data_IF_542995504901
#
_entry.id   IF_542995504901
#
_cell.length_a   1.000
_cell.length_b   1.000
_cell.length_c   1.000
_cell.angle_alpha   90.00
_cell.angle_beta   90.00
_cell.angle_gamma   90.00
#
_symmetry.space_group_name_H-M   'P 1'
#
loop_
_entity.id
_entity.type
_entity.pdbx_description
1 polymer ?
#
# COMPACT_ATOMS: atom_id res chain seq x y z
N UNK A 1 28.01 -5.00 45.17
CA UNK A 1 26.61 -5.57 44.89
C UNK A 1 25.42 -4.58 44.49
N UNK A 2 25.67 -4.47 43.29
CA UNK A 2 24.19 -4.77 42.72
C UNK A 2 22.83 -3.76 43.19
N UNK A 3 22.32 -2.91 42.73
CA UNK A 3 22.40 -2.43 40.77
C UNK A 3 20.70 -1.42 40.88
N UNK A 4 21.04 -0.38 40.71
CA UNK A 4 20.20 0.65 40.04
C UNK A 4 18.71 0.30 38.98
N UNK A 5 18.00 -0.09 39.47
CA UNK A 5 17.03 -0.27 38.18
C UNK A 5 16.43 0.64 37.58
N UNK A 6 17.59 0.97 36.13
CA UNK A 6 16.83 1.78 35.29
C UNK A 6 15.41 1.33 34.41
N UNK A 7 14.39 1.49 34.83
CA UNK A 7 13.21 1.03 33.72
C UNK A 7 13.38 2.02 32.59
N UNK A 8 13.77 1.59 31.15
CA UNK A 8 13.31 2.59 30.04
C UNK A 8 11.98 2.79 29.88
N UNK A 9 11.64 3.81 29.70
CA UNK A 9 10.58 4.34 29.42
C UNK A 9 10.41 3.34 28.04
N UNK A 10 8.93 2.37 27.76
CA UNK A 10 8.62 1.72 27.26
C UNK A 10 8.06 2.94 26.21
N UNK A 11 8.48 3.29 25.23
CA UNK A 11 8.09 4.08 24.01
C UNK A 11 7.50 3.40 22.83
N UNK A 12 6.24 2.88 23.45
CA UNK A 12 5.53 1.88 22.36
C UNK A 12 4.61 3.16 21.71
N UNK A 13 5.31 4.31 21.17
CA UNK A 13 4.57 5.30 20.61
C UNK A 13 3.28 4.61 19.82
N UNK A 14 2.12 5.01 19.78
CA UNK A 14 1.26 4.45 18.97
C UNK A 14 1.99 4.99 17.33
N UNK A 15 1.59 4.20 16.34
CA UNK A 15 2.17 4.44 15.15
C UNK A 15 1.42 5.32 14.57
N UNK A 16 2.16 6.77 14.28
CA UNK A 16 2.09 7.89 13.80
C UNK A 16 0.41 7.85 12.61
N UNK A 17 -1.10 8.62 13.52
CA UNK A 17 -1.51 8.88 11.93
C UNK A 17 -0.80 9.13 11.12
N UNK A 18 -1.14 8.49 9.96
CA UNK A 18 -0.41 9.06 8.74
C UNK A 18 -0.62 9.83 7.81
N UNK A 19 0.47 10.75 7.56
CA UNK A 19 0.11 12.24 7.21
C UNK A 19 -0.81 12.78 6.67
N UNK A 20 -2.05 13.26 6.54
CA UNK A 20 -2.84 13.08 5.67
C UNK A 20 -2.79 14.03 4.09
N UNK A 21 -1.15 14.21 4.06
CA UNK A 21 -0.57 15.19 3.05
C UNK A 21 0.16 13.77 2.17
N UNK A 22 0.01 12.57 3.16
CA UNK A 22 1.24 11.55 2.21
C UNK A 22 -0.01 11.42 1.21
N UNK A 23 0.81 10.98 -0.02
CA UNK A 23 -0.22 10.36 -1.00
C UNK A 23 -0.28 8.57 -0.52
N UNK A 24 -1.65 8.90 -0.62
CA UNK A 24 -2.46 7.02 -1.07
C UNK A 24 -1.21 5.74 -1.41
N UNK A 25 -0.51 6.24 -2.51
CA UNK A 25 0.13 5.28 -2.73
C UNK A 25 1.34 5.32 -2.28
N UNK A 26 1.98 6.18 -1.29
CA UNK A 26 3.04 6.53 -0.65
C UNK A 26 2.73 5.79 0.87
N UNK A 27 1.81 5.42 0.98
CA UNK A 27 0.93 5.29 2.24
C UNK A 27 1.21 3.41 2.17
N UNK A 28 0.27 3.35 1.34
CA UNK A 28 0.56 1.76 0.57
C UNK A 28 1.78 1.26 0.47
N UNK A 29 3.14 2.02 -0.08
CA UNK A 29 4.29 1.45 0.00
C UNK A 29 5.13 1.40 1.11
N UNK A 30 4.37 1.93 2.56
CA UNK A 30 5.13 2.04 3.54
C UNK A 30 4.79 1.19 4.48
N UNK A 31 3.13 0.83 4.25
CA UNK A 31 2.43 -0.30 4.96
C UNK A 31 3.11 -1.80 4.57
N UNK A 32 3.32 -1.52 3.65
CA UNK A 32 3.95 -3.14 2.20
C UNK A 32 4.64 -3.42 3.11
N UNK A 33 5.76 -2.42 3.82
CA UNK A 33 7.27 -2.67 4.22
C UNK A 33 7.41 -2.74 5.96
N UNK A 34 6.39 -2.02 5.88
CA UNK A 34 5.94 -2.52 7.58
C UNK A 34 5.11 -4.24 7.51
N UNK A 35 4.73 -4.69 7.02
CA UNK A 35 3.92 -6.04 6.18
C UNK A 35 5.24 -6.79 6.20
N UNK A 36 6.59 -6.57 5.30
CA UNK A 36 7.25 -7.29 5.36
C UNK A 36 8.06 -7.64 6.06
N UNK A 37 8.53 -6.77 7.14
CA UNK A 37 9.39 -6.55 8.63
C UNK A 37 8.63 -7.68 9.38
N UNK A 38 7.35 -7.43 10.01
CA UNK A 38 6.36 -8.18 10.96
C UNK A 38 6.20 -9.57 10.75
N UNK A 39 5.74 -9.88 9.21
CA UNK A 39 5.25 -10.98 8.89
C UNK A 39 6.02 -11.66 7.51
N UNK A 40 7.21 -12.48 7.77
CA UNK A 40 7.79 -12.93 6.63
C UNK A 40 7.24 -13.85 5.46
N UNK A 41 6.31 -14.41 5.78
CA UNK A 41 5.18 -15.20 5.33
C UNK A 41 4.11 -13.92 4.22
N UNK A 42 4.74 -12.80 4.67
CA UNK A 42 3.31 -11.96 3.72
C UNK A 42 4.47 -11.31 2.64
N UNK A 43 5.60 -11.01 3.06
CA UNK A 43 6.59 -10.47 2.54
C UNK A 43 6.46 -10.56 0.93
N UNK A 44 6.54 -12.12 0.07
CA UNK A 44 6.20 -12.17 -1.28
C UNK A 44 5.36 -10.96 -1.64
N UNK A 45 3.65 -11.26 -0.86
CA UNK A 45 2.97 -10.35 -1.24
C UNK A 45 2.46 -8.95 -0.90
N UNK A 46 2.90 -8.74 -0.07
CA UNK A 46 3.85 -7.36 0.39
C UNK A 46 4.59 -6.33 -0.45
N UNK A 47 5.95 -7.00 -1.02
CA UNK A 47 6.62 -6.61 -1.93
C UNK A 47 6.03 -6.23 -3.36
N UNK A 48 4.98 -7.16 -3.54
CA UNK A 48 4.40 -6.91 -5.21
C UNK A 48 3.53 -5.76 -4.86
N UNK A 49 2.75 -5.76 -3.47
CA UNK A 49 2.22 -4.72 -3.66
C UNK A 49 2.41 -2.98 -3.76
N UNK A 50 3.71 -3.55 -3.32
CA UNK A 50 4.76 -2.05 -2.94
C UNK A 50 5.00 -1.95 -4.43
N UNK A 51 5.74 -2.75 -5.30
CA UNK A 51 5.87 -2.60 -6.91
C UNK A 51 4.52 -2.09 -7.23
N UNK A 52 3.53 -2.73 -7.44
CA UNK A 52 2.67 -2.00 -8.18
C UNK A 52 2.14 -0.70 -7.83
N UNK A 53 2.00 -0.70 -6.64
CA UNK A 53 1.85 0.97 -6.04
C UNK A 53 3.27 1.94 -6.28
N UNK A 54 4.57 1.48 -6.62
CA UNK A 54 5.43 2.75 -7.27
C UNK A 54 5.21 2.53 -8.97
N UNK A 55 5.10 1.43 -9.25
CA UNK A 55 4.28 1.79 -10.98
C UNK A 55 3.29 2.37 -11.64
N UNK A 56 2.23 2.35 -10.45
CA UNK A 56 1.01 3.55 -10.79
C UNK A 56 1.77 4.72 -10.60
N UNK A 57 2.17 5.19 -9.67
CA UNK A 57 3.10 6.33 -8.71
C UNK A 57 3.56 6.95 -10.34
N UNK A 58 4.53 6.43 -10.94
CA UNK A 58 5.87 6.30 -11.83
C UNK A 58 5.07 6.66 -12.89
N UNK A 59 4.29 6.16 -13.28
CA UNK A 59 3.45 5.81 -14.77
C UNK A 59 2.49 6.58 -14.98
N UNK A 60 2.04 6.98 -13.49
CA UNK A 60 0.50 7.82 -13.74
C UNK A 60 -0.52 7.67 -14.83
N UNK A 61 -1.03 6.33 -14.89
CA UNK A 61 -1.72 5.64 -15.92
C UNK A 61 -2.98 6.68 -15.74
N UNK A 62 -3.93 6.99 -17.40
CA UNK A 62 -4.50 7.49 -17.74
C UNK A 62 -5.54 6.39 -16.94
N UNK A 63 -7.25 6.85 -17.30
CA UNK A 63 -8.31 6.65 -16.94
C UNK A 63 -8.16 5.22 -17.91
N UNK A 64 -8.18 5.05 -18.98
CA UNK A 64 -8.31 3.69 -19.59
C UNK A 64 -7.01 2.55 -19.68
N UNK A 65 -6.08 3.50 -19.80
CA UNK A 65 -4.80 2.58 -19.14
C UNK A 65 -4.88 1.89 -17.84
N UNK A 66 -5.31 2.37 -16.82
CA UNK A 66 -5.60 1.68 -15.46
C UNK A 66 -7.12 0.92 -15.83
N UNK A 67 -7.86 0.89 -16.80
CA UNK A 67 -8.72 -0.41 -16.07
C UNK A 67 -8.26 -1.29 -17.12
N UNK A 68 -7.22 -1.03 -18.28
CA UNK A 68 -7.01 -2.07 -19.09
C UNK A 68 -5.78 -3.17 -18.58
N UNK A 69 -5.05 -2.41 -17.55
CA UNK A 69 -4.44 -2.93 -16.33
C UNK A 69 -4.59 -3.59 -15.64
N UNK A 70 -6.09 -3.20 -14.78
CA UNK A 70 -6.44 -4.27 -14.10
C UNK A 70 -7.45 -5.37 -15.00
N UNK A 71 -7.80 -5.10 -15.78
CA UNK A 71 -8.35 -6.01 -16.55
C UNK A 71 -7.73 -7.34 -16.97
N UNK A 72 -6.35 -7.13 -17.47
CA UNK A 72 -5.27 -7.77 -18.00
C UNK A 72 -4.96 -8.25 -16.92
N UNK A 73 -4.45 -8.10 -15.64
CA UNK A 73 -4.36 -8.62 -14.61
C UNK A 73 -5.21 -9.57 -13.86
N UNK A 74 -6.71 -9.08 -13.38
CA UNK A 74 -7.78 -9.70 -12.97
C UNK A 74 -8.83 -10.50 -13.29
N UNK A 75 -9.00 -10.15 -14.45
CA UNK A 75 -9.69 -10.90 -15.19
C UNK A 75 -9.52 -12.40 -15.10
N UNK A 76 -10.47 -13.69 -15.04
CA UNK A 76 -11.08 -14.53 -14.57
C UNK A 76 -10.38 -14.41 -12.99
N UNK A 77 -9.73 -14.37 -12.41
CA UNK A 77 -9.31 -13.70 -10.80
C UNK A 77 -10.39 -13.19 -10.02
N UNK A 78 -11.26 -12.26 -10.23
CA UNK A 78 -12.50 -11.39 -9.82
C UNK A 78 -13.42 -11.75 -10.68
N UNK A 79 -14.70 -11.46 -9.91
CA UNK A 79 -15.82 -11.57 -10.53
C UNK A 79 -15.90 -9.99 -11.21
N UNK A 80 -16.42 -9.70 -12.20
CA UNK A 80 -16.70 -8.33 -13.28
C UNK A 80 -17.22 -6.99 -11.85
N UNK A 81 -18.06 -7.49 -10.99
CA UNK A 81 -18.78 -6.51 -10.14
C UNK A 81 -17.40 -5.53 -9.22
N UNK A 82 -16.08 -6.61 -8.48
CA UNK A 82 -14.99 -6.84 -8.00
C UNK A 82 -14.05 -5.96 -8.42
N UNK A 83 -13.99 -6.24 -10.04
CA UNK A 83 -13.47 -5.55 -11.08
C UNK A 83 -13.33 -4.18 -11.25
N UNK A 84 -14.45 -4.11 -11.59
CA UNK A 84 -15.51 -2.74 -11.17
C UNK A 84 -15.31 -1.73 -10.39
N UNK A 85 -15.02 -2.61 -8.98
CA UNK A 85 -15.17 -1.50 -7.50
C UNK A 85 -13.44 -1.46 -7.33
N UNK A 86 -12.81 -2.27 -7.85
CA UNK A 86 -10.97 -2.19 -7.85
C UNK A 86 -11.01 -1.01 -8.10
N UNK A 87 -11.25 -0.67 -10.04
CA UNK A 87 -11.12 0.40 -10.74
C UNK A 87 -11.67 1.48 -10.47
N UNK A 88 -12.62 2.04 -9.69
CA UNK A 88 -13.26 2.71 -9.17
C UNK A 88 -12.86 3.20 -7.88
N UNK A 89 -12.35 2.42 -7.20
CA UNK A 89 -11.58 2.60 -5.82
C UNK A 89 -9.65 2.78 -6.49
N UNK A 90 -9.61 2.19 -7.32
CA UNK A 90 -7.96 2.84 -7.63
C UNK A 90 -8.12 3.97 -8.54
N UNK A 91 -8.73 4.92 -9.26
CA UNK A 91 -9.10 6.05 -9.67
C UNK A 91 -9.39 7.02 -8.89
N UNK A 92 -9.61 6.45 -7.19
CA UNK A 92 -9.89 7.66 -6.46
C UNK A 92 -8.91 8.23 -5.38
N UNK A 93 -7.45 6.89 -5.70
CA UNK A 93 -6.18 7.02 -5.12
C UNK A 93 -4.92 7.49 -6.09
N UNK A 94 -5.32 7.11 -7.56
CA UNK A 94 -4.54 7.94 -8.27
C UNK A 94 -5.35 9.32 -8.81
N UNK A 95 -5.10 10.06 -8.14
CA UNK A 95 -5.55 11.42 -9.04
C UNK A 95 -4.98 11.71 -10.46
N UNK A 96 -5.82 11.82 -11.94
CA UNK A 96 -5.24 11.64 -13.15
C UNK A 96 -4.57 12.99 -13.12
N UNK A 97 -4.10 13.05 -14.07
CA UNK A 97 -3.78 14.19 -14.55
C UNK A 97 -4.50 14.75 -15.93
N UNK A 98 -5.16 15.83 -15.85
CA UNK A 98 -5.58 16.03 -17.07
C UNK A 98 -5.16 16.14 -18.37
#
# INVERSE_FOLDING_TARGET
MTTGSYDPPSDSAPPMPADPDTSPLDQIMTLSREIVDDCPSCAGKASQIAMWAREIRERRPGREELEALVDATCKGFLPDDQRKLLIESLRALVRFAE
#
